data_IF_472410909917
#
_entry.id   IF_472410909917
#
_cell.length_a   1.000
_cell.length_b   1.000
_cell.length_c   1.000
_cell.angle_alpha   90.00
_cell.angle_beta   90.00
_cell.angle_gamma   90.00
#
_symmetry.space_group_name_H-M   'P 1'
#
loop_
_entity.id
_entity.type
_entity.pdbx_description
1 polymer ?
#
# COMPACT_ATOMS: atom_id res chain seq x y z
N UNK A 1 13.42 12.92 -22.48
CA UNK A 1 14.42 12.97 -20.81
C UNK A 1 13.95 11.27 -20.60
N UNK A 2 14.81 10.68 -20.16
CA UNK A 2 14.49 8.97 -19.31
C UNK A 2 13.56 9.32 -18.24
N UNK A 3 12.59 8.68 -18.00
CA UNK A 3 11.96 9.40 -16.78
C UNK A 3 12.49 8.45 -15.46
N UNK A 4 13.13 8.94 -14.51
CA UNK A 4 13.90 8.54 -13.99
C UNK A 4 13.13 7.53 -12.80
N UNK A 5 13.31 6.51 -12.72
CA UNK A 5 12.81 5.29 -11.91
C UNK A 5 13.60 5.44 -10.36
N UNK A 6 12.68 5.48 -9.25
CA UNK A 6 13.28 5.90 -7.89
C UNK A 6 12.69 4.54 -7.04
N UNK A 7 14.04 3.78 -7.27
CA UNK A 7 14.25 2.83 -6.42
C UNK A 7 13.92 2.87 -4.46
N UNK A 8 12.24 2.31 -4.40
CA UNK A 8 11.97 2.02 -2.73
C UNK A 8 12.08 0.97 -2.44
N UNK A 9 13.02 0.25 -2.04
CA UNK A 9 13.11 -1.01 -1.44
C UNK A 9 12.95 -1.37 0.61
N UNK A 10 12.80 -0.09 0.61
CA UNK A 10 13.12 0.01 2.60
C UNK A 10 11.43 1.23 2.73
N UNK A 11 11.17 0.84 3.70
CA UNK A 11 9.95 1.88 4.13
C UNK A 11 10.71 3.38 4.47
N UNK A 12 11.94 3.09 5.04
CA UNK A 12 12.64 5.01 5.26
C UNK A 12 12.91 5.70 4.05
N UNK A 13 13.35 4.88 2.95
CA UNK A 13 13.36 5.02 1.67
C UNK A 13 12.19 6.20 0.98
N UNK A 14 10.91 5.51 1.38
CA UNK A 14 9.48 5.91 0.81
C UNK A 14 9.22 7.28 2.01
N UNK A 15 9.51 6.90 2.93
CA UNK A 15 8.89 7.95 3.80
C UNK A 15 9.78 9.19 3.57
N UNK A 16 11.07 9.13 3.45
CA UNK A 16 12.15 10.06 2.98
C UNK A 16 11.64 11.16 1.50
N UNK A 17 11.03 10.14 0.76
CA UNK A 17 10.50 10.71 -0.46
C UNK A 17 9.69 11.42 -0.65
N UNK A 18 8.16 10.91 -0.09
CA UNK A 18 7.00 11.91 0.24
C UNK A 18 7.21 12.41 1.95
N UNK A 19 8.30 12.73 2.35
CA UNK A 19 8.03 13.75 3.48
C UNK A 19 7.07 13.30 4.51
N UNK A 20 7.65 11.88 5.01
CA UNK A 20 6.81 11.44 6.29
C UNK A 20 7.49 11.03 7.25
N UNK A 21 7.57 11.25 8.38
CA UNK A 21 8.26 10.49 9.50
C UNK A 21 7.77 9.05 9.43
N UNK A 22 9.39 8.35 9.81
CA UNK A 22 9.53 6.96 10.19
C UNK A 22 9.51 6.52 11.85
N UNK A 23 8.15 5.60 12.15
CA UNK A 23 7.95 5.16 13.18
C UNK A 23 9.02 4.07 13.45
N UNK A 24 8.83 3.22 11.93
CA UNK A 24 9.38 1.57 12.30
C UNK A 24 10.37 1.45 10.99
N UNK A 25 11.10 0.36 11.50
CA UNK A 25 12.42 0.57 10.17
C UNK A 25 11.25 -0.49 9.18
N UNK A 26 10.05 -1.40 9.46
CA UNK A 26 10.14 -2.14 8.45
C UNK A 26 8.48 -1.98 8.27
N UNK A 27 7.96 -1.09 8.43
CA UNK A 27 6.37 -1.13 8.40
C UNK A 27 5.64 0.50 8.68
N UNK A 28 4.89 1.10 7.74
CA UNK A 28 4.93 2.15 7.95
C UNK A 28 3.34 2.56 7.45
N UNK A 29 2.66 3.41 8.17
CA UNK A 29 1.12 3.61 7.74
C UNK A 29 1.68 5.24 7.47
N UNK A 30 0.37 5.30 6.19
CA UNK A 30 0.58 6.78 5.92
C UNK A 30 -0.96 7.11 5.22
N UNK A 31 -1.03 8.58 6.15
CA UNK A 31 -2.06 9.51 5.48
C UNK A 31 -1.71 9.70 4.19
N UNK A 32 -2.43 9.52 3.20
CA UNK A 32 -2.07 10.53 1.77
C UNK A 32 -2.76 11.81 1.36
N UNK A 33 -3.41 12.29 2.83
CA UNK A 33 -3.61 14.07 2.89
C UNK A 33 -2.54 14.71 3.16
N UNK A 34 -1.58 14.10 3.97
CA UNK A 34 -0.25 14.36 4.44
C UNK A 34 1.18 14.25 3.66
N UNK A 35 0.86 13.46 2.65
CA UNK A 35 1.94 13.17 1.50
C UNK A 35 2.45 14.62 1.03
N UNK A 36 4.00 14.76 0.93
CA UNK A 36 4.34 15.93 -0.30
C UNK A 36 4.58 14.80 -1.71
N UNK A 37 3.82 15.37 -3.03
CA UNK A 37 3.92 15.00 -3.46
C UNK A 37 4.74 15.18 -4.73
N UNK A 38 5.84 14.78 -6.04
CA UNK A 38 6.23 15.87 -6.43
C UNK A 38 5.44 16.38 -7.63
N UNK A 39 5.70 17.54 -8.11
CA UNK A 39 4.56 18.10 -9.02
C UNK A 39 4.98 17.57 -10.37
N UNK A 40 5.98 16.91 -11.04
CA UNK A 40 6.02 15.97 -11.68
C UNK A 40 5.76 14.35 -12.22
N UNK A 41 5.50 14.01 -13.62
CA UNK A 41 5.25 12.78 -12.90
C UNK A 41 6.60 11.94 -12.82
N UNK A 42 6.46 10.75 -11.82
CA UNK A 42 7.68 9.40 -10.90
C UNK A 42 7.03 8.39 -11.45
N UNK A 43 8.03 7.74 -11.80
CA UNK A 43 8.24 6.35 -12.30
C UNK A 43 9.13 5.75 -10.56
N UNK A 44 7.98 4.52 -9.98
CA UNK A 44 8.37 4.17 -8.53
C UNK A 44 8.90 2.17 -8.57
N UNK A 45 10.09 1.78 -8.72
CA UNK A 45 10.11 0.49 -8.58
C UNK A 45 9.98 -0.05 -7.33
N UNK A 46 9.21 -0.65 -6.65
CA UNK A 46 8.88 -0.71 -5.34
C UNK A 46 9.57 -2.18 -4.79
N UNK A 47 10.33 -2.17 -3.67
CA UNK A 47 11.31 -3.37 -3.38
C UNK A 47 10.86 -3.76 -2.07
N UNK A 48 8.93 -3.28 -1.73
CA UNK A 48 8.54 -3.54 -0.70
C UNK A 48 6.92 -3.10 -0.83
N UNK A 49 6.43 -4.22 -0.03
CA UNK A 49 5.15 -4.67 -0.38
C UNK A 49 4.00 -3.38 -0.09
N UNK A 50 3.57 -2.52 -1.13
CA UNK A 50 3.02 -1.43 -0.69
C UNK A 50 1.08 -1.84 -0.88
N UNK A 51 0.57 -1.05 -0.14
CA UNK A 51 -1.47 -1.20 -0.48
C UNK A 51 -1.82 0.40 -0.27
N UNK A 52 -2.41 0.57 -1.56
CA UNK A 52 -2.86 1.89 -0.72
C UNK A 52 -4.82 2.15 -1.49
N UNK A 53 -5.12 2.51 0.26
CA UNK A 53 -6.84 2.74 -0.06
C UNK A 53 -6.65 4.54 -0.40
N UNK A 54 -7.82 4.00 -2.00
CA UNK A 54 -7.61 5.28 -2.22
C UNK A 54 -9.18 6.15 -2.06
N UNK A 55 -8.91 6.77 -1.39
CA UNK A 55 -10.51 8.08 -1.42
C UNK A 55 -10.92 8.91 -2.52
N UNK A 56 -9.65 9.22 -3.13
CA UNK A 56 -9.70 10.50 -3.99
C UNK A 56 -8.76 9.76 -5.73
N UNK A 57 -9.25 9.94 -6.39
CA UNK A 57 -8.83 9.71 -7.94
C UNK A 57 -7.91 11.03 -8.29
N UNK A 58 -6.58 10.92 -7.97
CA UNK A 58 -5.56 12.28 -7.70
C UNK A 58 -4.66 11.99 -9.30
N UNK A 59 -4.98 11.35 -10.43
CA UNK A 59 -4.12 11.27 -11.14
C UNK A 59 -4.28 9.50 -12.12
N UNK A 60 -3.80 9.58 -12.77
CA UNK A 60 -3.27 8.13 -13.46
C UNK A 60 -2.17 7.71 -13.49
N UNK A 61 -2.54 5.99 -12.71
CA UNK A 61 -1.24 4.93 -12.36
C UNK A 61 -1.21 4.35 -13.62
N UNK A 62 0.17 3.62 -13.73
CA UNK A 62 0.50 2.76 -14.76
C UNK A 62 1.34 1.70 -14.28
N UNK A 63 0.85 0.82 -14.61
CA UNK A 63 1.04 -0.71 -13.84
C UNK A 63 2.25 -1.60 -15.02
N UNK A 64 3.71 -0.99 -14.88
CA UNK A 64 4.13 -1.68 -16.18
C UNK A 64 4.32 -0.65 -17.21
N UNK A 65 3.61 -0.99 -18.34
CA UNK A 65 2.99 -0.91 -19.64
C UNK A 65 1.67 -0.48 -19.54
N UNK A 66 0.97 -1.15 -18.74
CA UNK A 66 -0.96 -1.12 -18.68
C UNK A 66 -1.39 -0.12 -17.66
N UNK A 67 -1.95 0.70 -18.09
CA UNK A 67 -3.09 1.42 -16.77
C UNK A 67 -3.71 0.60 -15.57
N UNK A 68 -3.50 1.10 -14.52
CA UNK A 68 -4.08 0.77 -13.43
C UNK A 68 -5.75 1.02 -13.28
N UNK A 69 -6.66 0.46 -13.71
CA UNK A 69 -7.78 0.51 -13.41
C UNK A 69 -8.58 0.92 -11.82
N UNK A 70 -8.21 2.09 -11.50
CA UNK A 70 -9.08 2.51 -10.08
C UNK A 70 -9.96 3.38 -9.82
N UNK A 71 -10.61 3.45 -8.97
CA UNK A 71 -11.56 4.26 -8.47
C UNK A 71 -11.91 4.85 -7.09
N UNK A 72 -12.84 5.75 -6.58
CA UNK A 72 -12.42 5.89 -5.17
C UNK A 72 -12.81 5.19 -4.31
N UNK A 73 -12.23 4.47 -3.03
CA UNK A 73 -12.83 3.89 -1.97
C UNK A 73 -12.52 2.44 -2.44
N UNK A 74 -10.82 2.61 -3.17
CA UNK A 74 -10.38 1.08 -3.86
C UNK A 74 -8.98 0.76 -3.49
N UNK A 75 -8.52 -0.44 -3.08
CA UNK A 75 -7.11 -0.61 -2.94
C UNK A 75 -6.37 -0.91 -3.88
N UNK A 76 -5.40 -0.27 -4.39
CA UNK A 76 -4.13 -0.48 -4.82
C UNK A 76 -2.87 -1.18 -4.51
N UNK A 77 -2.58 -2.23 -5.11
CA UNK A 77 -1.66 -3.62 -4.33
C UNK A 77 -0.28 -3.11 -5.74
N UNK A 78 0.79 -3.33 -4.82
CA UNK A 78 2.65 -3.68 -4.97
C UNK A 78 2.88 -4.68 -4.22
N UNK A 79 3.41 -5.55 -5.06
CA UNK A 79 4.44 -6.63 -4.54
C UNK A 79 5.96 -6.40 -5.10
N UNK A 80 7.17 -6.33 -4.18
CA UNK A 80 8.05 -6.22 -3.78
C UNK A 80 8.82 -6.43 -5.77
N UNK A 81 9.45 -5.71 -6.35
CA UNK A 81 9.85 -5.94 -7.87
C UNK A 81 8.62 -5.20 -9.00
N UNK A 82 7.88 -4.79 -8.17
CA UNK A 82 6.88 -4.34 -9.58
C UNK A 82 7.03 -2.35 -9.72
N UNK A 83 6.79 -2.10 -10.75
CA UNK A 83 7.42 -0.86 -11.34
C UNK A 83 6.02 0.03 -11.64
N UNK A 84 5.34 1.13 -10.81
CA UNK A 84 4.44 2.03 -11.13
C UNK A 84 4.83 3.40 -11.81
N UNK A 85 4.39 3.92 -12.74
CA UNK A 85 4.45 4.90 -12.93
C UNK A 85 2.85 5.71 -12.16
N UNK A 86 3.51 6.81 -11.95
CA UNK A 86 2.23 7.81 -11.10
C UNK A 86 2.21 9.51 -12.21
N UNK A 87 0.88 9.36 -13.10
CA UNK A 87 0.64 11.06 -13.15
C UNK A 87 -0.28 11.73 -12.43
N UNK A 88 0.47 12.24 -11.31
CA UNK A 88 -0.76 13.15 -10.71
C UNK A 88 -1.36 14.01 -11.51
N UNK A 89 -2.86 14.12 -11.42
CA UNK A 89 -3.12 15.26 -11.95
C UNK A 89 -3.32 16.61 -11.06
N UNK A 90 -2.95 17.59 -11.96
CA UNK A 90 -2.59 19.34 -11.25
C UNK A 90 -3.97 19.68 -10.55
N UNK A 91 -3.99 20.17 -9.42
CA UNK A 91 -5.16 20.69 -8.60
C UNK A 91 -5.73 19.64 -7.81
N UNK A 92 -5.06 17.90 -7.43
CA UNK A 92 -5.35 16.95 -6.82
C UNK A 92 -5.00 17.19 -6.09
N UNK A 93 -5.42 16.43 -4.75
CA UNK A 93 -4.66 16.44 -3.54
C UNK A 93 -4.93 14.64 -3.08
N UNK A 94 -4.42 13.45 -2.81
CA UNK A 94 -4.53 12.20 -2.69
C UNK A 94 -5.14 12.19 -1.08
N UNK A 95 -6.04 11.21 -1.03
CA UNK A 95 -6.86 11.37 0.25
C UNK A 95 -7.25 9.94 1.28
N UNK A 96 -6.80 9.24 1.96
CA UNK A 96 -7.21 8.11 2.37
C UNK A 96 -5.68 7.03 3.23
N UNK A 97 -5.25 5.89 2.44
CA UNK A 97 -4.24 5.38 3.89
C UNK A 97 -3.89 4.59 2.86
N UNK A 98 -1.88 4.42 2.97
CA UNK A 98 -0.63 3.39 2.59
C UNK A 98 -0.79 2.74 3.41
N UNK A 99 -0.34 1.39 3.34
CA UNK A 99 0.11 0.48 3.87
C UNK A 99 1.11 0.15 2.96
N UNK A 100 2.76 0.56 3.89
CA UNK A 100 3.99 -0.60 3.28
C UNK A 100 4.33 -1.32 4.37
N UNK A 101 4.94 -2.36 3.68
CA UNK A 101 6.12 -3.15 4.90
C UNK A 101 7.49 -3.89 4.13
N UNK A 102 8.05 -4.41 4.73
CA UNK A 102 9.25 -5.15 3.95
C UNK A 102 9.26 -6.47 3.96
N UNK A 103 9.10 -7.33 3.04
CA UNK A 103 8.95 -8.73 2.73
C UNK A 103 9.99 -9.28 4.19
N UNK A 104 10.85 -9.17 4.69
CA UNK A 104 11.18 -9.37 6.03
C UNK A 104 11.08 -9.43 7.04
N UNK A 105 10.08 -8.26 7.10
CA UNK A 105 8.80 -8.27 8.60
C UNK A 105 7.95 -9.47 8.90
N UNK A 106 7.44 -10.10 7.88
CA UNK A 106 6.70 -11.07 7.76
C UNK A 106 7.34 -12.76 7.08
N UNK A 107 8.45 -12.64 7.20
CA UNK A 107 9.21 -13.79 7.17
C UNK A 107 9.12 -14.47 8.22
N UNK A 108 8.77 -16.17 8.27
CA UNK A 108 8.58 -16.85 8.79
C UNK A 108 7.06 -16.65 9.83
N UNK A 109 6.52 -15.83 9.61
CA UNK A 109 4.90 -15.73 9.81
C UNK A 109 4.14 -16.60 9.29
N UNK A 110 2.85 -16.45 9.36
CA UNK A 110 1.61 -17.23 8.76
C UNK A 110 1.55 -16.17 7.67
N UNK A 111 1.55 -15.10 7.62
CA UNK A 111 1.18 -14.19 6.60
C UNK A 111 2.41 -14.29 5.61
N UNK A 112 3.53 -14.37 6.11
CA UNK A 112 4.84 -14.44 5.29
C UNK A 112 5.08 -16.20 3.92
N UNK A 113 4.01 -16.88 4.67
CA UNK A 113 3.74 -17.91 4.28
C UNK A 113 2.77 -17.92 2.75
N UNK A 114 1.28 -17.39 3.60
CA UNK A 114 0.20 -17.19 2.98
C UNK A 114 0.43 -16.15 1.64
N UNK A 115 1.07 -14.85 1.82
CA UNK A 115 1.30 -14.01 1.37
C UNK A 115 0.84 -14.03 -0.41
N UNK A 116 1.71 -15.25 -0.89
CA UNK A 116 2.09 -15.95 -2.19
C UNK A 116 0.47 -16.00 -2.54
N UNK A 117 -0.54 -16.19 -2.03
CA UNK A 117 -1.62 -17.05 -2.25
C UNK A 117 -3.03 -15.59 -2.60
N UNK A 118 -2.17 -14.19 -2.40
CA UNK A 118 -2.89 -13.27 -2.60
C UNK A 118 -3.02 -12.88 -4.03
N UNK A 119 -3.75 -13.35 -5.10
CA UNK A 119 -4.02 -12.88 -6.68
C UNK A 119 -3.36 -11.31 -7.05
N UNK A 120 -4.17 -10.54 -6.22
CA UNK A 120 -4.04 -9.10 -6.26
C UNK A 120 -2.47 -8.29 -6.24
N UNK A 121 -1.36 -9.21 -6.13
CA UNK A 121 0.14 -8.60 -5.66
C UNK A 121 0.54 -9.38 -7.01
N UNK A 122 0.12 -10.09 -8.07
CA UNK A 122 0.40 -11.00 -9.30
C UNK A 122 0.36 -9.81 -10.73
N UNK A 123 1.34 -9.76 -11.41
CA UNK A 123 1.17 -8.20 -12.60
C UNK A 123 0.05 -8.93 -13.52
N UNK A 124 -0.66 -9.78 -13.30
CA UNK A 124 -1.64 -10.35 -13.82
C UNK A 124 -3.30 -9.63 -13.25
N UNK A 125 -2.71 -9.15 -11.97
CA UNK A 125 -4.26 -8.00 -11.45
C UNK A 125 -3.86 -6.39 -12.06
N UNK A 126 -5.15 -6.41 -12.88
CA UNK A 126 -4.92 -4.73 -13.63
C UNK A 126 -6.09 -4.30 -12.73
N UNK A 127 -6.78 -4.74 -12.11
CA UNK A 127 -7.74 -4.09 -11.29
C UNK A 127 -7.95 -3.67 -9.65
N UNK A 128 -7.69 -2.88 -9.43
CA UNK A 128 -8.30 -2.55 -8.19
C UNK A 128 -9.37 -3.45 -7.04
N UNK A 129 -9.14 -3.33 -6.15
CA UNK A 129 -9.76 -4.33 -5.06
C UNK A 129 -11.14 -2.81 -4.85
N UNK A 130 -11.97 -3.47 -4.99
CA UNK A 130 -13.29 -1.93 -4.89
C UNK A 130 -14.27 -2.92 -3.21
N UNK A 131 -13.96 -1.40 -2.19
CA UNK A 131 -14.92 -2.22 -1.22
C UNK A 131 -15.98 -1.96 -0.98
N UNK A 132 -16.71 -2.46 -0.32
CA UNK A 132 -17.96 -2.14 -0.19
C UNK A 132 -17.69 -1.17 1.25
N UNK A 133 -18.66 -0.26 1.76
CA UNK A 133 -18.29 0.75 3.13
C UNK A 133 -18.29 0.20 4.21
N UNK A 134 -18.94 -0.70 4.50
CA UNK A 134 -18.64 -1.68 5.65
C UNK A 134 -17.09 -2.39 5.43
N UNK A 135 -16.61 -2.85 4.29
CA UNK A 135 -15.04 -3.40 4.16
C UNK A 135 -14.18 -2.22 4.32
N UNK A 136 -14.58 -1.39 3.41
CA UNK A 136 -13.80 0.09 3.78
C UNK A 136 -13.50 0.15 5.19
N UNK A 137 -14.94 0.37 6.06
CA UNK A 137 -14.29 0.55 7.55
C UNK A 137 -13.62 -0.28 8.18
N UNK A 138 -13.78 -1.83 8.59
CA UNK A 138 -13.33 -2.24 8.88
C UNK A 138 -10.99 -2.24 8.19
N UNK A 139 -11.43 -1.94 7.02
CA UNK A 139 -9.57 -1.64 6.12
C UNK A 139 -9.26 -0.47 7.47
N UNK A 140 -10.42 0.25 7.41
CA UNK A 140 -9.38 1.78 8.01
C UNK A 140 -9.09 1.38 9.49
N UNK A 141 -10.00 0.39 10.05
CA UNK A 141 -10.11 -0.06 11.66
C UNK A 141 -8.37 -0.55 11.81
N UNK A 142 -7.99 -1.71 10.92
CA UNK A 142 -6.83 -2.26 10.61
C UNK A 142 -5.70 -1.48 10.27
N UNK A 143 -5.87 -0.25 9.69
CA UNK A 143 -4.53 0.65 9.55
C UNK A 143 -4.13 1.27 11.02
N UNK A 144 -5.89 2.08 11.24
CA UNK A 144 -5.67 2.15 12.78
C UNK A 144 -4.59 1.88 13.64
N UNK A 145 -5.19 0.61 14.00
CA UNK A 145 -4.56 -0.37 14.78
C UNK A 145 -2.82 -0.61 14.51
N UNK A 146 -2.48 -0.71 13.14
CA UNK A 146 -1.08 -1.03 13.10
C UNK A 146 -0.46 -0.05 13.28
N UNK A 147 -1.20 1.64 13.28
CA UNK A 147 -0.34 2.45 13.35
C UNK A 147 -0.11 3.49 14.91
N UNK A 148 -0.93 2.78 15.38
CA UNK A 148 -1.21 2.91 16.55
C UNK A 148 -0.14 1.86 17.57
N UNK A 149 -0.15 0.54 17.07
CA UNK A 149 1.00 -0.02 17.19
C UNK A 149 2.52 0.41 16.95
N UNK A 150 2.68 0.84 15.67
CA UNK A 150 3.59 1.57 15.52
C UNK A 150 4.53 2.53 16.10
N UNK A 151 3.91 3.47 16.61
CA UNK A 151 3.90 4.25 17.33
C UNK A 151 4.32 3.75 19.27
N UNK A 152 3.75 2.69 19.84
CA UNK A 152 4.52 2.47 20.76
C UNK A 152 5.73 1.85 20.84
N UNK A 153 6.36 2.29 21.86
CA UNK A 153 7.89 1.10 21.88
C UNK A 153 7.09 -0.11 21.43
N UNK A 154 8.32 -0.95 20.87
CA UNK A 154 7.85 -2.05 20.55
C UNK A 154 8.51 -3.14 21.40
N UNK A 155 7.85 -4.34 21.42
CA UNK A 155 7.64 -5.08 22.73
C UNK A 155 7.18 -6.56 21.99
N UNK A 156 7.25 -7.83 22.83
CA UNK A 156 7.47 -9.12 22.13
C UNK A 156 6.09 -9.61 21.41
N UNK A 157 4.76 -8.98 21.42
CA UNK A 157 3.66 -8.81 20.81
C UNK A 157 3.22 -7.75 19.89
N UNK A 158 4.48 -6.62 19.70
CA UNK A 158 4.22 -5.91 18.32
C UNK A 158 3.53 -6.33 17.27
N UNK A 159 5.15 -7.42 16.98
CA UNK A 159 4.74 -7.79 15.33
C UNK A 159 4.01 -8.82 14.83
N UNK A 160 3.18 -9.81 16.31
CA UNK A 160 1.87 -10.16 16.03
C UNK A 160 0.76 -9.79 15.63
N UNK A 161 0.73 -8.50 16.61
CA UNK A 161 -0.66 -7.72 16.33
C UNK A 161 -0.43 -6.97 15.38
N UNK A 162 0.47 -6.53 14.30
CA UNK A 162 1.32 -6.15 13.53
C UNK A 162 0.44 -7.29 11.99
N UNK A 163 1.36 -7.65 12.26
CA UNK A 163 0.92 -9.19 10.89
C UNK A 163 0.04 -9.74 11.23
N UNK A 164 -1.42 -9.80 12.21
CA UNK A 164 -2.78 -10.22 12.62
C UNK A 164 -3.49 -9.39 11.30
N UNK A 165 -3.20 -7.80 11.97
CA UNK A 165 -3.84 -6.70 11.47
C UNK A 165 -3.54 -6.66 9.51
N UNK A 166 -2.48 -6.89 9.45
CA UNK A 166 -2.01 -7.14 8.21
C UNK A 166 -2.72 -8.15 7.30
N UNK A 167 -2.79 -9.40 7.64
CA UNK A 167 -3.63 -10.69 7.54
C UNK A 167 -5.07 -10.32 7.55
N UNK A 168 -6.07 -9.44 8.06
CA UNK A 168 -7.27 -9.72 8.08
C UNK A 168 -7.58 -8.64 7.19
N UNK A 169 -6.36 -7.65 6.87
CA UNK A 169 -6.87 -6.40 5.92
C UNK A 169 -6.75 -7.21 4.41
N UNK A 170 -5.49 -7.72 4.19
CA UNK A 170 -5.37 -9.16 2.79
C UNK A 170 -6.43 -10.17 2.63
N UNK A 171 -6.93 -10.66 3.77
CA UNK A 171 -8.43 -11.68 3.81
C UNK A 171 -9.72 -10.72 3.37
N UNK A 172 -9.84 -9.97 3.65
CA UNK A 172 -10.83 -8.71 3.08
C UNK A 172 -10.86 -8.25 1.83
N UNK A 173 -9.72 -7.55 1.66
CA UNK A 173 -9.35 -7.63 -0.35
C UNK A 173 -9.72 -8.93 -0.77
N UNK A 174 -9.47 -10.32 -0.17
CA UNK A 174 -9.68 -11.56 -0.93
C UNK A 174 -11.30 -11.57 -0.91
N UNK A 175 -11.51 -11.35 -0.02
CA UNK A 175 -13.36 -11.64 0.31
C UNK A 175 -14.05 -10.51 -1.44
N UNK A 176 -13.66 -9.63 -1.22
CA UNK A 176 -13.84 -8.80 -2.06
C UNK A 176 -13.48 -8.88 -3.72
N UNK A 177 -12.21 -9.61 -3.89
CA UNK A 177 -12.13 -10.40 -5.16
C UNK A 177 -13.57 -11.52 -5.73
N UNK A 178 -13.70 -12.36 -4.53
CA UNK A 178 -14.73 -13.31 -4.93
C UNK A 178 -15.97 -12.59 -5.13
N UNK A 179 -16.90 -12.34 -4.88
CA UNK A 179 -17.70 -11.62 -4.71
C UNK A 179 -18.20 -10.83 -6.89
N UNK A 180 -17.25 -10.87 -7.30
CA UNK A 180 -17.16 -10.25 -8.65
C UNK A 180 -17.07 -11.85 -9.73
N UNK A 181 -16.78 -12.32 -8.79
CA UNK A 181 -17.26 -13.67 -10.45
C UNK A 181 -18.37 -14.19 -10.57
#
# INVERSE_FOLDING_TARGET
MKEEVIELDTVDKYNKFFKVETYHPMVTVVDLSKITQPAQPFTINYGIYALFLKDTLCGDITYGRQPYDYQEGTIVCFAPGQVASIHAQEGTRPTGYGLLFHPDFIRGTQLGHDIRNYSFFSYEAREALHLSEEERHTVIDCLHKIDTELRRPADKHSRRLITANIGLLLEIGRASCRERV
#
